data_IF_815116255269
#
_entry.id   IF_815116255269
#
_cell.length_a   1.000
_cell.length_b   1.000
_cell.length_c   1.000
_cell.angle_alpha   90.00
_cell.angle_beta   90.00
_cell.angle_gamma   90.00
#
_symmetry.space_group_name_H-M   'P 1'
#
loop_
_entity.id
_entity.type
_entity.pdbx_description
1 polymer ?
#
# COMPACT_ATOMS: atom_id res chain seq x y z
N UNK A 1 -1.95 8.87 -3.18
CA UNK A 1 -0.67 7.59 -3.11
C UNK A 1 -0.69 7.33 -1.12
N UNK A 2 -0.72 8.44 -0.73
CA UNK A 2 -0.16 8.32 0.81
C UNK A 2 -1.09 7.23 1.35
N UNK A 3 -2.35 7.46 0.98
CA UNK A 3 -3.14 6.35 1.65
C UNK A 3 -3.21 5.12 1.52
N UNK A 4 -3.12 5.03 0.07
CA UNK A 4 -2.80 3.51 -0.46
C UNK A 4 -1.31 2.91 0.11
N UNK A 5 -0.43 3.43 0.61
CA UNK A 5 0.71 3.17 1.08
C UNK A 5 0.03 2.45 2.51
N UNK A 6 -0.03 3.67 3.09
CA UNK A 6 -0.87 2.95 4.72
C UNK A 6 -1.81 1.75 4.82
N UNK A 7 -2.36 2.08 3.73
CA UNK A 7 -2.88 0.08 3.38
C UNK A 7 -2.40 -0.68 3.31
N UNK A 8 -1.46 -0.39 2.68
CA UNK A 8 -0.69 -1.90 2.30
C UNK A 8 0.12 -2.25 3.14
N UNK A 9 0.40 -1.22 4.31
CA UNK A 9 1.34 -1.61 5.63
C UNK A 9 0.05 -1.99 6.92
N UNK A 10 -1.14 -1.71 6.88
CA UNK A 10 -1.75 -2.05 7.47
C UNK A 10 -2.35 -1.00 8.92
N UNK A 11 -2.08 -0.09 8.18
CA UNK A 11 -2.23 1.43 9.03
C UNK A 11 -3.48 2.25 8.39
N UNK A 12 -4.67 1.43 7.81
CA UNK A 12 -5.55 2.44 7.65
C UNK A 12 -6.40 3.08 8.59
N UNK A 13 -6.09 3.02 9.90
CA UNK A 13 -6.82 4.01 10.58
C UNK A 13 -6.33 5.27 10.79
N UNK A 14 -5.15 5.55 9.94
CA UNK A 14 -4.69 6.59 9.31
C UNK A 14 -4.74 7.61 8.27
N UNK A 15 -6.11 7.12 7.75
CA UNK A 15 -6.51 7.42 6.44
C UNK A 15 -7.87 8.45 7.04
N UNK A 16 -7.48 9.35 6.75
CA UNK A 16 -8.98 10.53 6.96
C UNK A 16 -9.44 11.08 5.54
N UNK A 17 -10.93 11.04 5.66
CA UNK A 17 -11.61 11.65 4.57
C UNK A 17 -12.18 13.22 4.15
N UNK A 18 -11.68 13.88 5.37
CA UNK A 18 -11.67 15.46 5.75
C UNK A 18 -10.79 15.84 6.16
N UNK A 19 -10.49 17.39 6.60
CA UNK A 19 -9.21 18.35 6.71
C UNK A 19 -9.45 17.89 8.48
N UNK A 20 -10.64 18.19 8.83
CA UNK A 20 -11.09 18.01 10.49
C UNK A 20 -10.68 16.55 11.15
N UNK A 21 -10.85 15.49 10.07
CA UNK A 21 -10.63 14.40 10.55
C UNK A 21 -9.12 14.22 10.43
N UNK A 22 -8.69 14.82 9.61
CA UNK A 22 -7.22 14.81 9.59
C UNK A 22 -6.36 15.53 10.84
N UNK A 23 -6.68 17.16 10.87
CA UNK A 23 -6.56 17.92 12.21
C UNK A 23 -6.63 16.86 13.35
N UNK A 24 -7.86 16.20 13.65
CA UNK A 24 -8.29 15.28 15.14
C UNK A 24 -7.25 14.57 15.33
N UNK A 25 -7.25 13.48 14.64
CA UNK A 25 -6.26 11.97 14.22
C UNK A 25 -4.43 13.40 14.48
N UNK A 26 -4.04 13.78 14.25
CA UNK A 26 -2.94 14.49 14.17
C UNK A 26 -2.40 15.03 15.14
N UNK A 27 -3.97 15.58 16.05
CA UNK A 27 -3.58 15.93 17.60
C UNK A 27 -3.93 14.84 18.78
N UNK A 28 -4.50 13.85 17.70
CA UNK A 28 -4.52 12.44 18.91
C UNK A 28 -2.92 11.90 18.59
N UNK A 29 -2.34 11.88 17.85
CA UNK A 29 -1.00 11.45 17.49
C UNK A 29 0.35 12.14 18.55
N UNK A 30 -0.33 13.36 18.51
CA UNK A 30 0.83 14.50 19.44
C UNK A 30 0.72 14.42 20.70
N UNK A 31 -0.93 13.79 21.43
CA UNK A 31 -1.54 14.37 22.62
C UNK A 31 -1.57 12.94 23.45
N UNK A 32 -1.55 11.79 22.55
CA UNK A 32 -1.95 10.68 23.20
C UNK A 32 -0.51 9.80 22.92
N UNK A 33 0.64 9.50 23.94
CA UNK A 33 1.76 8.60 23.68
C UNK A 33 1.17 7.00 23.31
N UNK A 34 0.19 6.91 24.23
CA UNK A 34 -0.14 5.42 23.94
C UNK A 34 -0.83 4.76 22.40
N UNK A 35 -1.43 5.77 22.24
CA UNK A 35 -1.59 6.11 21.17
C UNK A 35 -0.99 5.99 19.41
N UNK A 36 0.18 6.96 19.96
CA UNK A 36 1.41 6.97 19.24
C UNK A 36 2.25 5.60 18.72
N UNK A 37 2.20 5.14 19.94
CA UNK A 37 3.04 3.97 20.82
C UNK A 37 2.72 2.57 20.16
N UNK A 38 1.16 2.44 19.75
CA UNK A 38 0.35 1.27 19.15
C UNK A 38 0.78 1.45 17.86
N UNK A 39 0.40 2.37 16.72
CA UNK A 39 0.72 2.57 15.54
C UNK A 39 2.19 2.65 15.26
N UNK A 40 3.23 3.23 15.96
CA UNK A 40 4.42 2.27 15.79
C UNK A 40 5.23 1.29 15.98
N UNK A 41 4.36 0.43 16.47
CA UNK A 41 4.61 -1.38 16.73
C UNK A 41 4.01 -2.08 16.25
N UNK A 42 2.93 -1.67 15.42
CA UNK A 42 1.98 -1.82 14.15
C UNK A 42 3.26 -1.59 12.98
N UNK A 43 3.35 -0.61 13.15
CA UNK A 43 4.60 0.34 11.48
C UNK A 43 5.74 -1.03 11.45
N UNK A 44 6.32 -1.12 12.86
CA UNK A 44 7.79 -1.95 12.81
C UNK A 44 7.62 -3.31 12.95
N UNK A 45 6.48 -3.86 13.28
CA UNK A 45 5.70 -5.15 12.92
C UNK A 45 5.62 -5.69 11.10
N UNK A 46 4.90 -4.38 10.67
CA UNK A 46 3.73 -4.95 9.68
C UNK A 46 5.73 -4.52 8.51
N UNK A 47 6.32 -3.77 8.68
CA UNK A 47 7.75 -3.35 7.77
C UNK A 47 8.08 -4.67 7.21
N UNK A 48 8.53 -5.15 7.83
CA UNK A 48 8.91 -6.71 7.83
C UNK A 48 8.38 -7.66 6.96
N UNK A 49 6.56 -7.28 7.08
CA UNK A 49 6.05 -9.18 6.59
C UNK A 49 5.06 -8.10 5.73
N UNK A 50 4.80 -7.15 5.63
CA UNK A 50 4.15 -6.83 4.28
C UNK A 50 4.41 -6.41 3.04
N UNK A 51 3.90 -7.04 2.25
CA UNK A 51 4.51 -6.88 0.62
C UNK A 51 5.14 -5.34 -0.36
N UNK A 52 4.68 -4.39 0.86
CA UNK A 52 5.06 -3.52 0.37
C UNK A 52 6.36 -3.03 0.11
N UNK A 53 7.51 -3.27 1.15
CA UNK A 53 9.14 -3.70 1.28
C UNK A 53 9.33 -4.73 0.78
N UNK A 54 8.72 -5.65 -0.15
CA UNK A 54 9.56 -6.62 -0.03
C UNK A 54 9.60 -6.87 -1.95
N UNK A 55 10.93 -5.87 -2.03
CA UNK A 55 11.02 -5.51 -3.52
C UNK A 55 11.29 -7.25 -4.81
N UNK A 56 11.90 -7.66 -4.23
CA UNK A 56 11.82 -9.18 -5.15
C UNK A 56 10.70 -9.54 -5.62
N UNK A 57 9.21 -9.62 -4.96
CA UNK A 57 8.01 -10.00 -4.97
C UNK A 57 7.24 -8.61 -5.69
N UNK A 58 7.90 -7.57 -5.58
CA UNK A 58 7.11 -6.47 -5.97
C UNK A 58 7.67 -6.54 -8.00
N UNK A 59 9.21 -6.90 -7.72
CA UNK A 59 9.75 -7.23 -9.32
C UNK A 59 8.94 -8.21 -10.10
N UNK A 60 8.65 -8.95 -9.02
CA UNK A 60 8.17 -10.41 -9.55
C UNK A 60 6.73 -10.03 -10.39
N UNK A 61 5.90 -9.42 -9.89
CA UNK A 61 4.35 -9.14 -10.15
C UNK A 61 4.46 -8.14 -11.63
N UNK A 62 5.55 -7.35 -10.98
CA UNK A 62 6.03 -6.46 -12.31
C UNK A 62 6.22 -7.16 -13.70
N UNK A 63 7.25 -8.01 -13.81
CA UNK A 63 7.86 -8.65 -14.86
C UNK A 63 6.43 -9.77 -15.23
N UNK A 64 5.74 -10.04 -14.68
CA UNK A 64 4.66 -10.86 -14.81
C UNK A 64 3.70 -10.10 -15.72
N UNK A 65 3.18 -8.81 -15.36
CA UNK A 65 2.43 -7.42 -15.73
C UNK A 65 3.04 -7.67 -16.92
N UNK A 66 4.66 -7.50 -17.66
CA UNK A 66 4.92 -7.20 -18.87
C UNK A 66 4.96 -8.32 -19.43
N UNK A 67 4.64 -9.51 -18.97
CA UNK A 67 4.83 -10.72 -19.85
C UNK A 67 3.43 -10.91 -20.20
N UNK A 68 2.28 -10.76 -19.54
CA UNK A 68 1.27 -10.83 -19.86
C UNK A 68 0.84 -9.56 -21.10
N UNK A 69 1.21 -8.36 -20.60
CA UNK A 69 1.16 -7.34 -21.83
C UNK A 69 1.95 -7.82 -23.48
N UNK A 70 2.52 -8.57 -23.21
CA UNK A 70 3.55 -8.34 -24.29
C UNK A 70 2.90 -9.77 -25.05
N UNK A 71 2.39 -10.58 -24.32
CA UNK A 71 1.73 -12.13 -24.70
C UNK A 71 0.23 -11.67 -25.29
N UNK A 72 -0.33 -11.14 -25.06
CA UNK A 72 -1.80 -10.33 -25.34
C UNK A 72 -1.66 -9.24 -26.51
N UNK A 73 -0.58 -8.34 -27.04
CA UNK A 73 0.41 -7.99 -27.98
C UNK A 73 0.32 -9.19 -28.86
N UNK A 74 1.26 -9.88 -28.73
CA UNK A 74 1.66 -11.39 -29.78
C UNK A 74 0.57 -12.02 -30.51
N UNK A 75 -0.96 -11.80 -29.69
CA UNK A 75 -1.82 -12.80 -29.78
C UNK A 75 -2.61 -11.54 -30.97
N UNK A 76 -2.18 -10.62 -31.34
CA UNK A 76 -3.05 -9.38 -31.96
C UNK A 76 -4.06 -8.74 -31.28
N UNK A 77 -4.06 -8.98 -29.72
CA UNK A 77 -5.24 -8.01 -29.21
C UNK A 77 -4.84 -6.78 -28.88
N UNK A 78 -5.80 -5.78 -28.99
CA UNK A 78 -6.25 -4.64 -28.34
C UNK A 78 -5.80 -4.29 -26.81
N UNK A 79 -4.68 -3.06 -26.78
CA UNK A 79 -4.35 -2.90 -25.14
C UNK A 79 -5.52 -2.83 -24.30
N UNK A 80 -5.38 -3.59 -22.97
CA UNK A 80 -6.57 -3.51 -21.70
C UNK A 80 -5.88 -3.63 -20.78
N UNK A 81 -6.50 -2.84 -19.70
CA UNK A 81 -6.13 -3.13 -18.08
C UNK A 81 -5.48 -4.93 -18.00
N UNK A 82 -4.51 -4.85 -17.31
CA UNK A 82 -3.86 -5.79 -16.85
C UNK A 82 -4.02 -6.05 -15.43
N UNK A 83 -4.34 -6.96 -15.00
CA UNK A 83 -4.22 -6.91 -13.20
C UNK A 83 -3.41 -8.77 -12.54
N UNK A 84 -2.62 -8.67 -12.33
CA UNK A 84 -1.56 -9.58 -11.59
C UNK A 84 -2.21 -10.04 -10.47
N UNK A 85 -2.60 -11.35 -10.33
CA UNK A 85 -3.03 -11.88 -9.03
C UNK A 85 -2.11 -11.71 -7.96
N UNK A 86 -2.62 -11.26 -6.55
CA UNK A 86 -1.48 -11.12 -5.67
C UNK A 86 -1.34 -12.83 -5.08
#
# INVERSE_FOLDING_TARGET
MAGSLLCSVGLSELVTKTSQEYEDLALKCATEPTFLGSIKQKLDRNRTTSPLFNTALFTHHLEEGYHMAFQAYVDGGQPKAIYVPA
#
